data_IF_936289154145
#
_entry.id   IF_936289154145
#
_cell.length_a   1.000
_cell.length_b   1.000
_cell.length_c   1.000
_cell.angle_alpha   90.00
_cell.angle_beta   90.00
_cell.angle_gamma   90.00
#
_symmetry.space_group_name_H-M   'P 1'
#
loop_
_entity.id
_entity.type
_entity.pdbx_description
1 polymer ?
#
# COMPACT_ATOMS: atom_id res chain seq x y z
N UNK A 1 6.19 2.21 -23.60
CA UNK A 1 6.58 3.35 -22.15
C UNK A 1 5.85 2.96 -21.42
N UNK A 2 7.04 2.80 -20.37
CA UNK A 2 6.88 2.68 -18.69
C UNK A 2 6.84 3.83 -18.08
N UNK A 3 6.20 4.75 -17.66
CA UNK A 3 5.97 5.79 -16.44
C UNK A 3 6.37 4.98 -15.33
N UNK A 4 6.94 5.51 -14.37
CA UNK A 4 7.28 4.91 -13.30
C UNK A 4 7.01 6.31 -12.01
N UNK A 5 5.84 5.99 -11.02
CA UNK A 5 6.03 7.04 -9.93
C UNK A 5 6.44 5.85 -8.29
N UNK A 6 7.80 7.05 -7.99
CA UNK A 6 8.23 6.62 -6.45
C UNK A 6 7.59 7.49 -5.28
N UNK A 7 7.28 7.55 -4.39
CA UNK A 7 7.45 7.90 -2.86
C UNK A 7 7.21 7.31 -1.74
N UNK A 8 7.76 8.12 -0.80
CA UNK A 8 8.28 7.37 0.24
C UNK A 8 7.66 8.40 1.27
N UNK A 9 7.60 7.84 2.59
CA UNK A 9 6.67 8.20 3.86
C UNK A 9 7.44 7.65 4.99
N UNK A 10 7.76 8.48 6.13
CA UNK A 10 7.97 8.13 7.47
C UNK A 10 6.98 7.74 8.11
N UNK A 11 6.34 6.53 9.05
CA UNK A 11 5.58 6.00 9.40
C UNK A 11 5.99 6.40 10.92
N UNK A 12 6.03 6.66 12.38
CA UNK A 12 5.87 6.29 13.16
C UNK A 12 5.05 5.74 14.33
N UNK A 13 5.70 4.46 13.26
CA UNK A 13 5.03 2.74 14.24
C UNK A 13 6.08 1.26 13.80
N UNK A 14 5.50 0.44 14.34
CA UNK A 14 6.74 -0.52 14.27
C UNK A 14 5.97 -1.14 12.59
N UNK A 15 7.21 -1.63 12.46
CA UNK A 15 6.78 -2.35 10.99
C UNK A 15 5.34 -3.95 10.78
N UNK A 16 5.05 -3.95 12.12
CA UNK A 16 4.10 -4.96 12.35
C UNK A 16 2.84 -4.01 12.36
N UNK A 17 2.98 -3.53 12.82
CA UNK A 17 1.95 -2.33 13.05
C UNK A 17 1.25 -2.20 11.55
N UNK A 18 2.17 -1.48 11.15
CA UNK A 18 2.08 -0.42 9.55
C UNK A 18 1.75 -2.08 8.29
N UNK A 19 2.70 -3.11 8.90
CA UNK A 19 2.17 -4.37 7.90
C UNK A 19 0.68 -5.03 8.19
N UNK A 20 0.17 -5.01 9.61
CA UNK A 20 -0.99 -5.53 9.90
C UNK A 20 -2.46 -4.31 8.77
N UNK A 21 -1.87 -2.61 9.53
CA UNK A 21 -3.00 -1.68 8.40
C UNK A 21 -2.42 -2.10 6.64
N UNK A 22 -1.30 -2.40 6.14
CA UNK A 22 -1.38 -2.71 4.76
C UNK A 22 -1.95 -3.64 4.22
N UNK A 23 -2.27 -4.76 5.37
CA UNK A 23 -3.07 -6.28 5.02
C UNK A 23 -4.33 -6.38 4.73
N UNK A 24 -4.65 -5.72 5.84
CA UNK A 24 -6.19 -5.58 6.06
C UNK A 24 -7.17 -4.58 5.25
N UNK A 25 -7.28 -5.35 4.13
CA UNK A 25 -7.97 -4.88 2.95
C UNK A 25 -9.47 -4.24 3.14
N UNK A 26 -10.43 -4.83 4.03
CA UNK A 26 -11.30 -4.11 4.52
C UNK A 26 -11.26 -3.11 5.27
N UNK A 27 -10.20 -2.71 6.04
CA UNK A 27 -10.18 -1.18 6.67
C UNK A 27 -9.41 -0.10 5.68
N UNK A 28 -9.78 -0.38 4.24
CA UNK A 28 -9.12 0.68 3.59
C UNK A 28 -10.00 1.65 3.27
N UNK A 29 -11.40 1.46 3.19
CA UNK A 29 -11.87 2.56 3.44
C UNK A 29 -12.24 3.67 4.43
N UNK A 30 -11.17 3.43 5.58
CA UNK A 30 -11.11 3.87 6.76
C UNK A 30 -9.84 5.28 6.57
N UNK A 31 -9.27 4.96 5.83
CA UNK A 31 -8.08 5.44 5.41
C UNK A 31 -7.37 6.07 4.07
N UNK A 32 -8.11 5.04 2.78
CA UNK A 32 -7.25 5.07 1.52
C UNK A 32 -8.77 6.06 1.29
N UNK A 33 -8.76 7.01 0.65
CA UNK A 33 -9.77 7.74 -0.51
C UNK A 33 -9.78 7.29 -1.46
N UNK A 34 -8.82 6.86 -2.10
CA UNK A 34 -9.11 5.78 -3.33
C UNK A 34 -9.97 4.60 -3.64
N UNK A 35 -10.26 3.89 -2.41
CA UNK A 35 -10.63 2.76 -2.25
C UNK A 35 -11.87 3.12 -1.51
N UNK A 36 -13.60 2.56 -1.92
CA UNK A 36 -14.31 2.85 -1.06
C UNK A 36 -15.21 1.21 -0.34
N UNK A 37 -14.15 0.15 -0.58
CA UNK A 37 -14.23 -1.11 -0.71
C UNK A 37 -13.10 -2.33 -0.89
N UNK A 38 -12.58 -2.68 -0.07
CA UNK A 38 -11.86 -3.62 -0.99
C UNK A 38 -11.97 -5.53 0.26
N UNK A 39 -11.42 -6.28 -1.21
CA UNK A 39 -11.80 -7.87 -0.22
C UNK A 39 -10.48 -8.49 -1.10
N UNK A 40 -10.86 -9.86 -0.54
CA UNK A 40 -9.51 -10.72 -0.72
C UNK A 40 -8.47 -10.93 0.27
N UNK A 41 -7.33 -11.24 0.33
CA UNK A 41 -6.28 -11.87 1.41
C UNK A 41 -4.81 -11.52 0.34
N UNK A 42 -3.94 -10.69 0.82
CA UNK A 42 -2.81 -10.53 0.10
C UNK A 42 -1.61 -12.45 0.54
N UNK A 43 -2.06 -13.09 -0.64
CA UNK A 43 -1.74 -14.25 -1.30
C UNK A 43 -1.54 -14.22 -2.52
N UNK A 44 0.22 -14.84 -2.66
CA UNK A 44 0.72 -14.94 -3.74
C UNK A 44 -0.13 -15.06 -4.58
N UNK A 45 -0.65 -14.89 -6.37
CA UNK A 45 -0.91 -15.21 -6.88
C UNK A 45 -2.74 -15.47 -6.90
N UNK A 46 -3.40 -14.71 -5.68
CA UNK A 46 -4.57 -14.35 -5.41
C UNK A 46 -5.22 -13.10 -6.65
N UNK A 47 -6.28 -13.03 -6.34
CA UNK A 47 -7.03 -11.93 -7.29
C UNK A 47 -7.95 -10.89 -6.19
N UNK A 48 -7.84 -9.59 -5.76
CA UNK A 48 -8.02 -9.36 -4.76
C UNK A 48 -9.40 -8.36 -5.67
N UNK A 49 -10.31 -8.31 -4.97
CA UNK A 49 -11.49 -7.09 -5.19
C UNK A 49 -11.47 -5.41 -5.15
N UNK A 50 -11.09 -4.73 -5.86
CA UNK A 50 -10.93 -3.34 -4.76
C UNK A 50 -11.83 -2.67 -5.86
N UNK A 51 -12.84 -1.94 -5.57
CA UNK A 51 -13.82 -0.69 -5.59
C UNK A 51 -12.94 0.47 -4.97
N UNK A 52 -13.92 1.41 -6.71
CA UNK A 52 -12.54 2.83 -6.23
C UNK A 52 -13.70 3.78 -6.64
N UNK A 53 -13.98 4.94 -6.31
CA UNK A 53 -15.06 5.97 -5.81
C UNK A 53 -15.29 6.14 -7.33
N UNK A 54 -16.18 6.56 -7.98
CA UNK A 54 -16.53 6.94 -9.37
C UNK A 54 -15.95 8.20 -10.21
N UNK A 55 -14.84 8.69 -10.26
CA UNK A 55 -14.58 9.75 -10.34
C UNK A 55 -15.13 9.85 -12.46
N UNK A 56 -15.09 9.33 -12.80
CA UNK A 56 -15.46 9.24 -14.45
C UNK A 56 -16.65 7.86 -14.72
N UNK A 57 -17.07 8.56 -15.89
CA UNK A 57 -18.09 6.61 -16.75
C UNK A 57 -16.66 6.47 -17.02
N UNK A 58 -15.34 7.07 -17.49
CA UNK A 58 -14.00 6.49 -17.76
C UNK A 58 -13.84 5.32 -16.99
N UNK A 59 -13.87 5.31 -15.92
CA UNK A 59 -13.41 4.12 -15.20
C UNK A 59 -13.90 3.70 -14.92
N UNK A 60 -13.50 2.09 -14.78
CA UNK A 60 -14.31 1.00 -13.96
C UNK A 60 -14.57 1.28 -12.54
N UNK A 61 -15.21 0.88 -11.78
CA UNK A 61 -15.48 1.55 -10.42
C UNK A 61 -14.73 -0.09 -9.99
N UNK A 62 -14.47 -1.27 -10.48
CA UNK A 62 -14.13 -2.26 -9.83
C UNK A 62 -13.01 -3.05 -10.55
N UNK A 63 -11.72 -2.95 -9.04
CA UNK A 63 -10.34 -3.34 -10.04
C UNK A 63 -10.55 -4.86 -9.63
N UNK A 64 -9.55 -5.86 -9.92
CA UNK A 64 -9.35 -6.80 -10.09
C UNK A 64 -7.51 -7.07 -10.17
N UNK A 65 -6.77 -6.48 -8.97
CA UNK A 65 -5.31 -7.01 -8.79
C UNK A 65 -5.13 -8.08 -8.50
N UNK A 66 -3.89 -8.36 -9.83
CA UNK A 66 -3.44 -9.82 -8.92
C UNK A 66 -2.15 -9.47 -7.97
N UNK A 67 -1.88 -10.33 -6.82
CA UNK A 67 -0.98 -10.63 -5.88
C UNK A 67 0.13 -11.27 -6.43
N UNK A 68 1.56 -10.46 -7.02
CA UNK A 68 2.34 -10.66 -7.59
C UNK A 68 3.85 -11.89 -6.66
N UNK A 69 4.01 -10.73 -5.31
CA UNK A 69 4.83 -11.54 -3.97
C UNK A 69 3.98 -10.68 -3.00
N UNK A 70 4.34 -11.51 -2.18
CA UNK A 70 3.84 -11.14 -0.34
C UNK A 70 5.63 -11.68 0.47
N UNK A 71 6.35 -10.93 0.51
CA UNK A 71 7.31 -11.09 1.71
C UNK A 71 6.74 -10.26 3.39
N UNK A 72 6.58 -10.40 4.13
CA UNK A 72 6.06 -10.39 5.41
C UNK A 72 7.07 -9.30 5.90
N UNK A 73 6.14 -8.05 6.48
CA UNK A 73 7.02 -6.97 7.31
C UNK A 73 8.39 -6.41 5.96
N UNK A 74 8.23 -6.22 4.89
CA UNK A 74 9.19 -6.05 3.85
C UNK A 74 8.58 -5.67 2.81
N UNK A 75 7.88 -6.37 1.66
CA UNK A 75 7.50 -6.11 0.30
C UNK A 75 6.08 -7.13 0.25
N UNK A 76 5.28 -6.04 -0.39
CA UNK A 76 4.09 -6.63 -0.78
C UNK A 76 3.78 -5.83 -2.49
N UNK A 77 3.53 -6.60 -3.44
CA UNK A 77 3.56 -6.68 -4.93
C UNK A 77 2.35 -7.16 -5.29
N UNK A 78 1.63 -6.38 -6.59
CA UNK A 78 0.50 -6.66 -6.78
C UNK A 78 0.32 -6.17 -8.70
N UNK A 79 0.07 -6.46 -8.99
CA UNK A 79 -0.55 -5.81 -10.69
C UNK A 79 -2.15 -5.74 -10.83
N UNK A 80 -2.73 -5.16 -11.19
CA UNK A 80 -3.73 -3.74 -11.70
C UNK A 80 -3.85 -4.03 -13.17
N UNK A 81 -4.63 -4.82 -13.66
CA UNK A 81 -5.04 -4.44 -15.50
C UNK A 81 -6.22 -4.01 -15.36
N UNK A 82 -6.20 -3.07 -16.52
CA UNK A 82 -7.42 -2.53 -16.77
C UNK A 82 -7.68 -2.51 -18.24
N UNK A 83 -8.54 -3.46 -18.68
CA UNK A 83 -9.10 -4.37 -19.63
C UNK A 83 -9.83 -3.23 -20.53
N UNK A 84 -9.66 -1.87 -20.21
CA UNK A 84 -11.19 -0.97 -20.52
C UNK A 84 -11.45 -1.32 -22.16
N UNK A 85 -10.50 -1.45 -22.43
CA UNK A 85 -11.24 -1.45 -24.83
C UNK A 85 -10.33 -2.56 -25.37
N UNK A 86 -10.70 -3.97 -24.51
CA UNK A 86 -10.26 -4.99 -25.46
C UNK A 86 -8.73 -4.47 -25.84
N UNK A 87 -8.16 -4.07 -25.54
CA UNK A 87 -6.49 -3.58 -25.85
C UNK A 87 -6.05 -4.49 -24.47
N UNK A 88 -5.24 -6.03 -24.32
CA UNK A 88 -4.55 -6.31 -23.47
C UNK A 88 -3.21 -5.10 -23.11
N UNK A 89 -3.41 -4.88 -21.86
CA UNK A 89 -1.76 -4.12 -21.23
C UNK A 89 -1.85 -3.09 -21.58
N UNK A 90 -2.65 -2.21 -22.02
CA UNK A 90 -2.81 -0.88 -22.59
C UNK A 90 -2.53 -0.19 -21.36
N UNK A 91 -3.00 -0.50 -19.92
CA UNK A 91 -3.64 0.18 -18.48
C UNK A 91 -2.83 -0.81 -17.77
N UNK A 92 -1.29 -1.79 -17.33
CA UNK A 92 -1.73 -2.38 -16.12
C UNK A 92 -0.30 -1.77 -15.41
N UNK A 93 -1.01 -1.53 -14.73
CA UNK A 93 0.17 -0.46 -13.46
C UNK A 93 0.52 -1.94 -12.11
N UNK A 94 1.70 -1.49 -11.86
CA UNK A 94 2.48 -2.79 -11.31
C UNK A 94 3.01 -1.59 -10.07
N UNK A 95 2.55 -2.09 -8.68
CA UNK A 95 2.38 -1.28 -7.43
C UNK A 95 3.55 -2.12 -6.51
N UNK A 96 4.53 -1.66 -5.58
CA UNK A 96 5.24 -2.39 -5.07
C UNK A 96 5.50 -1.73 -3.86
N UNK A 97 5.09 -2.19 -2.80
CA UNK A 97 4.46 -1.64 -1.35
C UNK A 97 6.51 -1.95 -0.91
N UNK A 98 7.50 -1.25 -0.48
CA UNK A 98 8.31 -2.04 0.35
C UNK A 98 8.57 -1.06 2.16
N UNK A 99 8.89 -1.65 3.28
CA UNK A 99 8.82 -1.44 4.39
C UNK A 99 10.32 -1.38 4.85
N UNK A 100 11.25 -0.47 5.03
CA UNK A 100 12.37 -0.53 6.19
C UNK A 100 12.34 0.00 7.46
N UNK A 101 12.74 -0.69 8.32
CA UNK A 101 13.09 0.20 9.67
C UNK A 101 13.85 0.99 9.53
N UNK A 102 13.77 2.50 10.09
CA UNK A 102 14.46 3.48 9.83
C UNK A 102 15.00 3.85 11.26
N UNK A 103 15.88 3.47 11.76
CA UNK A 103 16.52 3.10 13.37
C UNK A 103 17.00 5.14 13.17
N UNK A 104 16.00 5.39 14.53
CA UNK A 104 15.83 6.64 14.93
C UNK A 104 17.48 6.45 15.56
N UNK A 105 18.84 7.26 15.60
CA UNK A 105 19.15 6.94 16.07
C UNK A 105 19.31 8.22 17.23
N UNK A 106 19.06 8.30 18.31
CA UNK A 106 18.85 9.01 19.50
C UNK A 106 20.08 9.67 19.61
N UNK A 107 20.27 11.21 19.06
CA UNK A 107 21.51 11.77 19.59
C UNK A 107 21.96 11.93 20.67
N UNK A 108 20.91 12.23 21.59
CA UNK A 108 20.84 11.99 23.03
C UNK A 108 20.93 10.71 23.04
N UNK A 109 22.74 10.25 24.31
CA UNK A 109 23.36 9.04 24.84
C UNK A 109 22.02 8.78 26.02
N UNK A 110 20.64 8.70 25.96
CA UNK A 110 20.32 7.89 27.29
C UNK A 110 19.69 6.43 26.15
N UNK A 111 19.76 5.27 27.02
CA UNK A 111 19.66 4.03 26.66
C UNK A 111 18.16 3.55 27.32
N UNK A 112 17.32 4.57 27.44
CA UNK A 112 16.27 4.04 28.10
C UNK A 112 15.00 5.42 27.14
N UNK A 113 14.39 4.34 26.20
CA UNK A 113 13.33 4.85 25.80
C UNK A 113 11.91 5.42 26.43
N UNK A 114 12.12 6.46 26.88
CA UNK A 114 10.84 7.48 27.47
C UNK A 114 10.29 8.38 26.35
N UNK A 115 9.03 7.97 26.09
CA UNK A 115 7.64 8.92 25.26
C UNK A 115 7.98 10.40 25.37
N UNK A 116 9.10 11.02 26.35
CA UNK A 116 8.81 12.66 26.47
C UNK A 116 9.81 13.01 25.86
N UNK A 117 10.40 13.16 24.62
CA UNK A 117 11.47 14.12 23.80
C UNK A 117 11.03 14.18 22.99
N UNK A 118 9.47 14.50 22.62
CA UNK A 118 9.16 14.90 21.02
C UNK A 118 8.29 16.10 21.41
N UNK A 119 8.30 17.12 22.06
CA UNK A 119 7.39 18.55 21.40
C UNK A 119 8.31 19.76 21.81
N UNK A 120 9.02 19.92 20.45
CA UNK A 120 9.66 21.53 20.02
C UNK A 120 10.21 21.56 18.92
N UNK A 121 9.29 21.73 17.72
CA UNK A 121 9.74 22.85 16.95
C UNK A 121 8.44 23.19 15.84
#
# INVERSE_FOLDING_TARGET
>A
MAAGLRTFVDIDATPERVWQVLTDLPAYAEWNPFVTEAEGTFVEGTRLLVTVPAGSALLQPRLRPTVLEVVPLRRLRYRSRLDRWGIPGLFDVEQTITSSTRTAVCACGCRTASVACWQRH
#
